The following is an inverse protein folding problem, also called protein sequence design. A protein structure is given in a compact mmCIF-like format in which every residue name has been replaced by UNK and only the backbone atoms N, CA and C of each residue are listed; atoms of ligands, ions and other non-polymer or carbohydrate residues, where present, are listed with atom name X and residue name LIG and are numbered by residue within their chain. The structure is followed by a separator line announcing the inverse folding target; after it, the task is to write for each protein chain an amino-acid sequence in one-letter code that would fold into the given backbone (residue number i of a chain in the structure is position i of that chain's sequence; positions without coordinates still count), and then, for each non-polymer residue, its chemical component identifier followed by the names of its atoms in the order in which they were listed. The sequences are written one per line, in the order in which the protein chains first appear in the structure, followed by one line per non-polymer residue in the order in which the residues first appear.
data_IF_102557145718
#
_entry.id   IF_102557145718
#
_cell.length_a   1.000
_cell.length_b   1.000
_cell.length_c   1.000
_cell.angle_alpha   90.00
_cell.angle_beta   90.00
_cell.angle_gamma   90.00
#
_symmetry.space_group_name_H-M   'P 1'
#
loop_
_entity.id
_entity.type
_entity.pdbx_description
1 polymer ?
#
# COMPACT_ATOMS: atom_id res chain seq x y z
N UNK A 1 30.23 2.19 23.62
CA UNK A 1 29.41 2.73 22.40
C UNK A 1 29.03 2.05 21.68
N UNK A 2 27.72 1.68 21.43
CA UNK A 2 27.31 1.63 20.17
C UNK A 2 27.97 1.90 19.33
N UNK A 3 28.37 1.29 18.34
CA UNK A 3 28.68 1.98 16.74
C UNK A 3 27.34 2.47 15.95
N UNK A 4 28.36 3.84 14.87
CA UNK A 4 27.47 4.55 14.71
C UNK A 4 25.86 3.96 13.71
N UNK A 5 26.25 2.64 13.31
CA UNK A 5 25.75 1.67 12.24
C UNK A 5 24.93 1.33 13.42
N UNK A 6 25.12 0.64 14.64
CA UNK A 6 23.45 0.29 15.15
C UNK A 6 22.70 1.12 15.56
N UNK A 7 23.16 2.46 15.77
CA UNK A 7 22.10 3.38 16.04
C UNK A 7 21.36 3.46 14.93
N UNK A 8 21.52 3.40 13.61
CA UNK A 8 21.35 3.59 12.00
C UNK A 8 20.31 3.03 11.91
N UNK A 9 20.76 1.43 12.29
CA UNK A 9 19.57 -0.13 12.30
C UNK A 9 18.84 0.22 13.38
N UNK A 10 18.93 0.62 14.70
CA UNK A 10 17.50 0.52 15.31
C UNK A 10 16.65 1.77 14.64
N UNK A 11 17.53 2.97 14.46
CA UNK A 11 16.50 3.75 13.76
C UNK A 11 15.69 3.52 12.52
N UNK A 12 16.03 2.95 11.58
CA UNK A 12 15.44 2.30 10.63
C UNK A 12 14.36 1.51 10.96
N UNK A 13 14.73 0.14 11.84
CA UNK A 13 13.41 -0.12 12.53
C UNK A 13 12.15 0.04 13.03
N UNK A 14 12.73 1.50 14.19
CA UNK A 14 11.76 1.99 14.67
C UNK A 14 10.91 2.97 13.38
N UNK A 15 11.41 3.11 12.57
CA UNK A 15 10.60 3.64 11.38
C UNK A 15 9.90 2.89 10.59
N UNK A 16 10.47 1.62 10.09
CA UNK A 16 9.51 0.31 9.76
C UNK A 16 8.57 -0.18 10.74
N UNK A 17 8.78 0.04 11.99
CA UNK A 17 7.39 -0.73 12.53
C UNK A 17 6.70 0.67 13.20
N UNK A 18 6.73 1.85 13.32
CA UNK A 18 6.12 3.03 13.31
C UNK A 18 5.22 2.90 11.67
N UNK A 19 5.95 2.97 10.73
CA UNK A 19 4.74 2.99 9.39
C UNK A 19 4.72 1.70 9.42
N UNK A 20 4.45 0.52 9.87
CA UNK A 20 4.08 -0.64 9.29
C UNK A 20 2.67 -1.19 10.22
N UNK A 21 2.42 0.22 11.59
CA UNK A 21 1.44 0.35 12.14
C UNK A 21 0.44 1.44 12.17
N UNK A 22 1.41 2.06 11.64
CA UNK A 22 0.49 3.65 11.33
C UNK A 22 -0.49 3.55 9.75
N UNK A 23 -0.16 2.29 9.29
CA UNK A 23 -0.89 2.06 7.78
C UNK A 23 -1.93 3.03 7.67
N UNK A 24 -2.56 3.44 6.43
CA UNK A 24 -3.34 2.36 5.96
C UNK A 24 -2.57 1.71 4.87
N UNK A 25 -2.29 0.66 4.82
CA UNK A 25 -2.07 -0.29 3.28
C UNK A 25 -3.13 -0.83 2.69
N UNK A 26 -3.87 0.89 2.10
CA UNK A 26 -4.73 0.95 1.35
C UNK A 26 -4.69 2.18 0.19
N UNK A 27 -5.05 1.39 -0.98
CA UNK A 27 -5.56 1.90 -2.34
C UNK A 27 -6.98 3.20 -2.09
N UNK A 28 -7.68 2.88 -0.98
CA UNK A 28 -9.21 3.57 -1.45
C UNK A 28 -8.47 5.20 -1.66
N UNK A 29 -7.83 6.17 -0.84
CA UNK A 29 -7.58 7.61 -1.20
C UNK A 29 -6.86 7.91 -2.50
N UNK A 30 -6.28 6.77 -2.91
CA UNK A 30 -5.65 6.97 -4.06
C UNK A 30 -6.29 6.99 -5.56
N UNK A 31 -7.78 5.53 -4.81
CA UNK A 31 -8.66 5.93 -5.81
C UNK A 31 -9.07 7.26 -6.20
N UNK A 32 -9.76 7.39 -5.08
CA UNK A 32 -10.73 8.99 -4.52
C UNK A 32 -9.94 9.92 -5.17
N UNK A 33 -8.63 10.02 -5.17
CA UNK A 33 -7.93 11.27 -6.20
C UNK A 33 -8.18 11.23 -7.33
N UNK A 34 -8.19 10.21 -7.82
CA UNK A 34 -8.51 9.62 -9.47
C UNK A 34 -9.65 10.11 -9.75
N UNK A 35 -10.81 9.22 -8.84
CA UNK A 35 -12.04 9.82 -9.17
C UNK A 35 -12.42 11.36 -9.13
N UNK A 36 -11.72 12.13 -7.92
CA UNK A 36 -11.94 13.24 -7.48
C UNK A 36 -11.27 14.09 -9.16
N UNK A 37 -9.93 13.48 -9.62
CA UNK A 37 -9.31 14.70 -10.88
C UNK A 37 -9.77 13.93 -12.23
N UNK A 38 -10.91 13.08 -12.45
CA UNK A 38 -11.62 12.98 -13.61
C UNK A 38 -12.71 13.20 -13.82
N UNK A 39 -13.27 14.27 -12.75
CA UNK A 39 -14.73 14.62 -12.51
C UNK A 39 -15.67 13.73 -12.60
N UNK A 40 -15.75 12.87 -12.44
CA UNK A 40 -16.84 11.58 -12.55
C UNK A 40 -17.03 11.13 -11.26
N UNK A 41 -18.39 10.53 -10.97
CA UNK A 41 -19.00 10.28 -9.33
C UNK A 41 -18.45 8.85 -9.78
N UNK A 42 -17.86 8.20 -8.36
CA UNK A 42 -17.90 6.84 -7.99
C UNK A 42 -19.10 5.61 -8.68
N UNK A 43 -20.28 6.33 -9.11
CA UNK A 43 -21.54 5.44 -9.59
C UNK A 43 -20.90 5.58 -11.51
N UNK A 44 -20.65 6.30 -11.55
CA UNK A 44 -19.94 6.55 -13.60
C UNK A 44 -18.82 5.37 -13.33
N UNK A 45 -18.11 5.37 -12.45
CA UNK A 45 -16.61 4.78 -12.46
C UNK A 45 -16.75 3.32 -12.28
N UNK A 46 -18.03 2.80 -11.43
CA UNK A 46 -18.43 1.32 -11.37
C UNK A 46 -19.02 0.90 -12.56
N UNK A 47 -19.64 1.89 -13.09
CA UNK A 47 -20.13 1.48 -14.55
C UNK A 47 -19.59 1.18 -16.06
N UNK A 48 -18.53 1.84 -15.78
CA UNK A 48 -17.34 1.71 -17.09
C UNK A 48 -15.89 1.82 -16.87
N UNK A 49 -15.30 0.75 -16.39
CA UNK A 49 -14.23 0.03 -15.73
C UNK A 49 -13.21 0.97 -17.04
N UNK A 50 -13.49 1.48 -17.77
CA UNK A 50 -12.57 1.78 -18.34
C UNK A 50 -12.38 3.54 -18.35
N UNK A 51 -13.73 4.31 -18.06
CA UNK A 51 -13.69 5.87 -17.45
C UNK A 51 -12.29 6.49 -17.03
N UNK A 52 -11.51 5.87 -15.88
CA UNK A 52 -10.53 6.32 -15.62
C UNK A 52 -9.45 6.88 -16.56
N UNK A 53 -9.17 5.74 -17.27
CA UNK A 53 -8.34 5.69 -18.24
C UNK A 53 -8.45 6.40 -18.98
N UNK A 54 -9.83 6.94 -19.49
CA UNK A 54 -9.87 7.96 -20.56
C UNK A 54 -10.10 9.35 -20.47
N UNK A 55 -10.11 9.65 -19.07
CA UNK A 55 -10.27 10.97 -18.32
C UNK A 55 -9.01 11.40 -17.67
N UNK A 56 -8.09 10.62 -17.59
CA UNK A 56 -6.74 10.53 -16.70
C UNK A 56 -5.89 10.28 -17.64
N UNK A 57 -4.60 11.39 -17.90
CA UNK A 57 -3.68 10.93 -19.11
C UNK A 57 -2.55 10.45 -17.96
N UNK A 58 -1.25 9.78 -17.84
CA UNK A 58 -0.28 9.27 -16.88
C UNK A 58 0.58 11.03 -16.84
N UNK A 59 0.51 11.95 -18.11
CA UNK A 59 1.40 12.94 -18.19
C UNK A 59 0.41 13.71 -17.74
N UNK A 60 -0.88 14.07 -16.90
CA UNK A 60 -1.60 14.88 -16.34
C UNK A 60 -1.00 14.36 -15.00
N UNK A 61 -0.98 13.15 -14.49
CA UNK A 61 -0.15 12.58 -13.12
C UNK A 61 0.52 13.38 -12.68
N UNK A 62 1.52 12.96 -13.58
CA UNK A 62 3.50 12.88 -13.38
C UNK A 62 3.55 14.70 -13.54
N UNK A 63 2.85 15.80 -13.89
CA UNK A 63 2.91 17.15 -13.70
C UNK A 63 2.08 17.45 -12.49
N UNK A 64 1.16 16.77 -11.71
CA UNK A 64 0.34 17.43 -10.56
C UNK A 64 1.53 17.09 -9.40
N UNK A 65 1.48 18.33 -8.80
CA UNK A 65 2.32 19.34 -7.56
C UNK A 65 1.22 19.12 -6.55
N UNK A 66 0.32 19.41 -6.83
CA UNK A 66 -0.93 19.30 -5.35
C UNK A 66 -0.12 18.95 -4.19
N UNK A 67 -1.01 19.58 -3.40
CA UNK A 67 -0.65 19.27 -2.22
C UNK A 67 -1.78 18.37 -1.65
N UNK A 68 -3.20 18.17 -2.74
CA UNK A 68 -3.92 16.91 -2.65
C UNK A 68 -3.01 15.75 -3.01
N UNK A 69 -2.66 15.71 -4.08
CA UNK A 69 -1.89 14.75 -4.47
C UNK A 69 -0.59 14.21 -3.56
N UNK A 70 0.00 14.95 -3.26
CA UNK A 70 0.65 14.62 -2.16
C UNK A 70 0.70 14.11 -0.88
N UNK A 71 0.19 14.47 -0.41
CA UNK A 71 -1.06 14.30 1.27
C UNK A 71 -1.55 12.69 0.89
N UNK A 72 -1.85 12.26 -0.93
CA UNK A 72 -2.83 11.07 -0.98
C UNK A 72 -1.74 10.29 -1.08
N UNK A 73 -0.25 10.31 -1.61
CA UNK A 73 -0.15 9.40 -2.25
C UNK A 73 1.46 8.89 -1.00
N UNK A 74 1.68 10.04 -0.20
CA UNK A 74 2.60 10.06 1.16
C UNK A 74 1.84 9.63 2.29
N UNK A 75 0.71 9.17 2.44
CA UNK A 75 0.25 9.26 3.26
C UNK A 75 -0.69 7.83 3.36
N UNK A 76 -0.69 7.14 2.14
CA UNK A 76 -1.50 5.99 2.18
C UNK A 76 -0.80 5.30 0.80
N UNK A 77 -0.99 4.19 0.67
CA UNK A 77 -0.41 3.07 -0.11
C UNK A 77 -0.07 2.17 0.14
N UNK A 78 0.49 1.34 -0.58
CA UNK A 78 1.43 -0.23 -0.37
C UNK A 78 3.04 0.17 -0.28
N UNK A 79 3.33 -0.64 -1.11
CA UNK A 79 4.81 -1.10 -0.67
C UNK A 79 5.84 0.06 -1.18
N UNK A 80 5.31 1.24 -2.29
CA UNK A 80 5.90 2.42 -2.56
C UNK A 80 5.72 3.40 -1.57
N UNK A 81 4.25 3.92 -1.48
CA UNK A 81 4.07 4.26 0.13
C UNK A 81 4.74 4.38 1.40
N UNK A 82 4.58 3.29 1.94
CA UNK A 82 5.47 2.38 2.86
C UNK A 82 7.17 2.90 3.11
N UNK A 83 7.45 2.47 2.08
CA UNK A 83 9.27 2.52 2.02
C UNK A 83 9.58 4.00 1.90
N UNK A 84 8.59 5.20 1.36
CA UNK A 84 8.78 6.67 0.65
C UNK A 84 8.84 7.08 1.99
N UNK A 85 7.46 6.48 3.01
CA UNK A 85 7.59 7.03 4.49
C UNK A 85 8.37 7.09 5.63
N UNK A 86 9.33 5.58 5.30
CA UNK A 86 10.48 5.12 6.30
C UNK A 86 11.80 5.90 5.14
N UNK A 87 12.32 5.73 3.95
CA UNK A 87 13.17 6.40 3.59
C UNK A 87 13.80 7.96 4.36
N UNK A 88 11.93 8.87 3.88
CA UNK A 88 12.11 10.36 4.33
C UNK A 88 12.45 10.58 5.88
N UNK A 89 11.73 9.41 6.73
CA UNK A 89 12.25 9.91 8.25
C UNK A 89 13.66 9.81 8.67
N UNK A 90 13.82 8.70 8.02
CA UNK A 90 15.52 8.38 7.91
C UNK A 90 16.47 9.19 7.17
N UNK A 91 15.61 10.07 6.22
CA UNK A 91 16.77 11.67 5.63
C UNK A 91 16.42 12.50 6.41
N UNK A 92 15.39 12.81 7.11
CA UNK A 92 15.16 14.07 8.27
C UNK A 92 15.91 13.61 9.76
N UNK A 93 16.63 12.30 10.00
CA UNK A 93 16.90 12.01 10.89
C UNK A 93 18.87 12.06 10.29
N UNK A 94 19.43 11.58 9.30
CA UNK A 94 20.45 11.99 9.07
C UNK A 94 20.74 11.41 7.07
N UNK A 95 20.09 12.62 6.91
CA UNK A 95 20.73 12.75 5.42
C UNK A 95 22.31 12.43 4.37
N UNK A 96 23.36 12.75 5.76
CA UNK A 96 24.74 12.32 5.07
C UNK A 96 24.78 10.99 5.29
N UNK A 97 24.33 10.50 5.90
CA UNK A 97 24.31 8.44 6.76
C UNK A 97 23.49 7.83 5.17
N UNK A 98 22.49 8.32 4.77
CA UNK A 98 21.65 7.43 4.01
C UNK A 98 21.80 7.63 2.51
N UNK A 99 21.41 6.82 1.54
CA UNK A 99 21.65 7.30 -0.17
C UNK A 99 20.61 6.37 -0.76
N UNK A 100 19.34 6.40 -0.83
CA UNK A 100 18.17 5.29 -0.83
C UNK A 100 17.98 4.83 -2.08
N UNK A 101 17.67 3.63 -2.98
CA UNK A 101 17.23 3.48 -4.27
C UNK A 101 16.26 2.69 -4.18
N UNK A 102 15.45 3.08 -5.37
CA UNK A 102 14.01 1.94 -5.31
C UNK A 102 14.06 0.81 -6.55
N UNK A 103 13.10 -0.28 -6.37
CA UNK A 103 13.50 -1.42 -6.78
C UNK A 103 12.38 -1.82 -7.15
N UNK A 104 11.74 -2.20 -8.72
CA UNK A 104 10.78 -2.58 -8.69
C UNK A 104 10.76 -4.19 -9.29
N UNK A 105 10.17 -4.94 -7.80
CA UNK A 105 10.79 -6.38 -8.24
C UNK A 105 9.41 -7.45 -8.82
N UNK A 106 9.06 -6.71 -9.99
CA UNK A 106 7.78 -7.27 -10.86
C UNK A 106 6.59 -6.95 -9.87
N UNK A 107 5.91 -5.85 -9.46
CA UNK A 107 4.89 -5.35 -8.65
C UNK A 107 4.90 -4.90 -7.42
N UNK A 108 6.03 -5.69 -6.75
CA UNK A 108 7.10 -5.01 -5.63
C UNK A 108 7.81 -4.52 -5.33
N UNK A 109 7.66 -3.71 -4.21
CA UNK A 109 9.00 -2.49 -4.33
C UNK A 109 9.55 -2.37 -3.61
N UNK A 110 11.24 -2.16 -3.22
CA UNK A 110 12.13 -2.13 -2.04
C UNK A 110 12.57 -0.78 -2.76
N UNK A 111 13.03 -0.35 -0.99
CA UNK A 111 14.14 0.65 -1.16
C UNK A 111 15.39 -0.31 -0.50
N UNK A 112 16.54 0.39 -1.12
CA UNK A 112 17.60 -0.05 -1.05
C UNK A 112 18.78 0.96 -0.10
N UNK A 113 19.46 1.39 0.83
CA UNK A 113 20.31 2.25 1.44
C UNK A 113 22.00 1.49 0.62
N UNK A 114 22.44 2.25 -0.19
CA UNK A 114 23.82 1.70 -0.58
C UNK A 114 25.00 2.49 0.29
N UNK A 115 24.86 2.84 1.48
CA UNK A 115 25.70 3.20 2.35
C UNK A 115 25.80 2.84 3.96
N UNK A 116 24.41 1.67 4.02
CA UNK A 116 24.63 0.99 5.23
C UNK A 116 23.87 -0.27 4.83
N UNK A 117 23.88 -1.06 3.58
CA UNK A 117 23.17 -1.92 3.90
C UNK A 117 21.70 -2.14 4.14
N UNK A 118 20.83 -1.22 4.76
CA UNK A 118 19.30 -1.36 5.24
C UNK A 118 18.67 -1.78 3.74
N UNK A 119 17.37 -2.85 3.92
CA UNK A 119 16.76 -2.36 2.83
C UNK A 119 15.37 -2.81 3.23
N UNK A 120 14.55 -1.99 3.09
CA UNK A 120 13.45 -1.78 3.57
C UNK A 120 11.76 -2.42 2.51
N UNK A 121 11.40 -2.99 3.08
CA UNK A 121 10.49 -3.87 2.36
C UNK A 121 9.27 -4.19 3.13
N UNK A 122 7.86 -3.59 2.70
CA UNK A 122 6.89 -3.95 3.24
C UNK A 122 5.66 -5.08 3.90
N UNK A 123 6.82 -6.33 2.60
CA UNK A 123 6.29 -7.65 3.07
C UNK A 123 7.41 -8.26 3.91
N UNK A 124 8.34 -7.95 4.23
CA UNK A 124 9.29 -8.23 5.62
C UNK A 124 9.01 -8.98 6.70
N UNK A 125 8.60 -10.12 7.18
CA UNK A 125 7.88 -10.67 8.40
C UNK A 125 8.96 -10.16 9.59
N UNK A 126 9.67 -9.62 9.60
CA UNK A 126 11.02 -9.05 10.93
C UNK A 126 11.36 -7.56 10.81
N UNK A 127 10.87 -7.01 9.73
CA UNK A 127 10.64 -5.49 9.63
C UNK A 127 11.83 -5.16 9.10
N UNK A 128 12.90 -3.98 9.23
CA UNK A 128 13.74 -3.97 8.55
C UNK A 128 14.86 -4.91 8.18
N UNK A 129 15.27 -4.95 6.33
CA UNK A 129 16.44 -6.33 6.74
C UNK A 129 17.80 -5.42 6.67
N UNK A 130 18.67 -5.98 6.96
CA UNK A 130 20.28 -5.46 7.63
C UNK A 130 20.93 -6.30 7.15
N UNK A 131 21.82 -5.94 5.98
CA UNK A 131 22.58 -6.73 5.02
C UNK A 131 24.00 -6.59 5.82
N UNK A 132 24.77 -7.84 6.45
CA UNK A 132 25.63 -6.67 7.33
C UNK A 132 27.41 -7.29 6.26
N UNK A 133 28.13 -6.53 6.73
CA UNK A 133 29.57 -6.47 5.59
C UNK A 133 29.93 -8.00 5.93
N UNK A 134 29.92 -8.55 4.50
CA UNK A 134 30.57 -9.74 4.26
C UNK A 134 29.66 -10.88 4.38
N UNK A 135 28.58 -10.93 4.61
CA UNK A 135 27.66 -11.53 4.57
C UNK A 135 26.76 -12.13 3.55
N UNK A 136 26.77 -13.27 2.93
CA UNK A 136 26.24 -13.88 2.06
C UNK A 136 25.05 -13.68 1.38
N UNK A 137 25.11 -13.83 -0.20
CA UNK A 137 23.61 -13.27 -1.04
C UNK A 137 22.40 -13.13 -0.11
N UNK A 138 21.44 -12.53 0.01
CA UNK A 138 20.15 -12.69 0.58
C UNK A 138 19.63 -12.35 -0.15
N UNK A 139 18.04 -12.98 -0.58
CA UNK A 139 16.98 -12.94 -1.31
C UNK A 139 15.85 -12.51 -0.70
N UNK A 140 14.97 -11.58 -0.94
CA UNK A 140 13.71 -10.98 -0.36
C UNK A 140 12.70 -12.68 -0.24
N UNK A 141 12.07 -12.41 0.27
CA UNK A 141 11.07 -13.72 0.72
C UNK A 141 9.52 -13.16 -0.26
N UNK A 142 9.36 -14.35 -0.53
CA UNK A 142 8.23 -14.14 -1.56
C UNK A 142 8.68 -13.86 -3.46
N UNK A 143 10.37 -13.48 -3.56
CA UNK A 143 11.01 -13.11 -5.18
C UNK A 143 10.84 -14.52 -5.18
N UNK A 144 9.80 -14.53 -6.23
CA UNK A 144 10.11 -15.83 -7.54
C UNK A 144 11.28 -15.54 -8.31
N UNK A 145 11.58 -14.58 -8.46
CA UNK A 145 13.03 -14.57 -9.44
C UNK A 145 14.49 -14.57 -9.00
N UNK A 146 14.48 -14.53 -7.62
CA UNK A 146 15.85 -15.29 -6.77
C UNK A 146 16.47 -14.09 -7.10
N UNK A 147 15.94 -12.27 -6.89
CA UNK A 147 17.02 -11.66 -7.07
C UNK A 147 17.75 -11.52 -5.88
N UNK A 148 19.05 -11.10 -5.38
CA UNK A 148 19.92 -11.21 -4.56
C UNK A 148 20.83 -9.82 -4.00
N UNK A 149 20.79 -9.46 -2.91
CA UNK A 149 21.57 -8.73 -2.26
C UNK A 149 22.55 -8.92 -1.63
N UNK A 150 23.42 -7.92 -1.43
CA UNK A 150 24.68 -8.21 -0.31
C UNK A 150 25.50 -6.87 -0.03
N UNK A 151 26.10 -7.09 1.02
CA UNK A 151 26.92 -5.63 1.70
C UNK A 151 28.04 -5.89 2.00
N UNK A 152 28.68 -4.97 1.01
CA UNK A 152 30.27 -5.74 1.05
C UNK A 152 30.92 -4.31 0.93
N UNK A 153 32.07 -4.09 1.44
CA UNK A 153 33.39 -2.92 1.38
C UNK A 153 32.53 -1.45 1.60
N UNK A 154 31.55 -1.86 2.16
CA UNK A 154 30.85 0.19 2.53
C UNK A 154 29.68 0.12 0.93
N UNK A 155 29.30 -0.97 0.86
CA UNK A 155 28.66 -0.44 -0.97
C UNK A 155 27.28 -1.82 -0.91
N UNK A 156 26.08 -1.49 -1.39
CA UNK A 156 25.67 -2.56 -1.58
C UNK A 156 24.93 -3.37 -3.10
N UNK A 157 25.42 -4.09 -2.76
CA UNK A 157 25.04 -4.89 -4.61
C UNK A 157 24.02 -5.89 -4.60
N UNK A 158 23.59 -5.39 -6.18
CA UNK A 158 22.03 -6.20 -6.27
C UNK A 158 22.56 -7.46 -7.24
N UNK A 159 21.97 -8.45 -7.46
CA UNK A 159 21.89 -9.49 -8.73
C UNK A 159 20.62 -9.70 -8.79
N UNK A 160 20.10 -9.24 -10.01
CA UNK A 160 18.81 -9.56 -10.87
C UNK A 160 18.62 -9.13 -12.23
N UNK A 161 19.08 -8.29 -12.99
CA UNK A 161 18.73 -7.91 -14.28
C UNK A 161 18.11 -6.74 -14.28
N UNK A 162 17.67 -5.93 -15.04
CA UNK A 162 17.00 -5.00 -15.02
C UNK A 162 15.86 -4.54 -14.12
N UNK A 163 16.44 -4.77 -12.61
CA UNK A 163 14.84 -4.60 -11.21
C UNK A 163 15.43 -2.72 -10.46
N UNK A 164 16.31 -1.91 -11.04
CA UNK A 164 16.92 -0.51 -10.54
C UNK A 164 15.08 0.43 -11.50
N UNK A 165 14.37 0.71 -10.54
CA UNK A 165 13.70 1.91 -11.52
C UNK A 165 14.23 2.89 -11.80
N UNK A 166 15.03 3.24 -9.83
CA UNK A 166 15.80 4.35 -10.08
C UNK A 166 16.94 4.38 -8.79
N UNK A 167 18.28 5.51 -9.06
CA UNK A 167 18.93 5.84 -8.12
C UNK A 167 18.23 6.97 -7.34
N UNK A 168 18.12 7.22 -5.88
CA UNK A 168 18.24 8.14 -5.08
C UNK A 168 19.54 8.49 -4.43
N UNK A 169 20.05 9.38 -5.71
CA UNK A 169 21.50 9.85 -4.98
C UNK A 169 21.66 11.42 -5.08
N UNK A 170 20.49 11.74 -4.02
CA UNK A 170 20.43 13.55 -4.32
C UNK A 170 20.76 14.09 -2.54
N UNK A 171 21.18 14.97 -2.80
CA UNK A 171 21.30 16.04 -1.75
C UNK A 171 20.12 17.32 -2.29
N UNK A 172 19.09 16.88 -2.85
CA UNK A 172 17.73 17.37 -2.66
C UNK A 172 16.55 16.37 -2.65
N UNK A 173 15.17 17.15 -2.14
CA UNK A 173 14.21 16.31 -1.33
C UNK A 173 13.51 15.57 -2.64
N UNK A 174 13.27 14.40 -2.86
CA UNK A 174 12.75 13.36 -3.64
C UNK A 174 11.45 14.11 -4.07
N UNK A 175 12.04 14.14 -5.50
CA UNK A 175 11.23 15.32 -6.72
C UNK A 175 9.82 14.45 -7.29
N UNK A 176 8.83 14.86 -6.84
CA UNK A 176 7.46 14.53 -6.88
C UNK A 176 7.02 14.08 -7.76
N UNK A 177 7.04 14.80 -9.16
CA UNK A 177 7.08 13.75 -10.35
C UNK A 177 7.40 12.03 -10.87
N UNK A 178 8.79 11.84 -9.88
CA UNK A 178 9.46 11.03 -9.54
C UNK A 178 8.56 9.73 -8.91
N UNK A 179 7.98 9.64 -7.84
CA UNK A 179 6.98 9.12 -7.11
C UNK A 179 5.82 8.88 -7.41
N UNK A 180 5.02 9.81 -8.37
CA UNK A 180 4.24 9.87 -9.81
C UNK A 180 4.04 8.87 -10.30
N UNK A 181 5.49 8.80 -10.90
CA UNK A 181 5.38 7.91 -12.34
C UNK A 181 6.02 6.17 -11.32
N UNK A 182 7.01 6.31 -10.65
CA UNK A 182 6.56 4.89 -9.54
C UNK A 182 5.17 3.85 -9.70
N UNK A 183 4.43 5.13 -9.21
CA UNK A 183 3.34 4.11 -8.41
C UNK A 183 2.49 4.32 -9.69
N UNK A 184 2.33 5.17 -10.96
CA UNK A 184 1.45 5.22 -11.71
C UNK A 184 1.80 3.82 -12.65
N UNK A 185 3.00 3.87 -13.42
CA UNK A 185 3.30 3.20 -14.45
C UNK A 185 2.39 1.32 -14.13
N UNK A 186 2.35 0.94 -12.68
CA UNK A 186 1.56 -0.38 -12.17
C UNK A 186 -0.17 0.33 -12.32
N UNK A 187 -0.55 1.21 -11.85
CA UNK A 187 -2.05 1.73 -11.73
C UNK A 187 -3.17 1.85 -12.63
N UNK A 188 -2.62 2.63 -13.27
CA UNK A 188 -3.58 2.74 -15.19
C UNK A 188 -3.99 1.25 -14.96
N UNK A 189 -3.06 0.23 -15.30
CA UNK A 189 -4.08 -1.00 -14.88
C UNK A 189 -4.32 -1.37 -13.84
N UNK A 190 -4.20 -1.01 -12.93
CA UNK A 190 -4.17 -1.56 -11.17
C UNK A 190 -5.63 -0.60 -11.12
N UNK A 191 -6.01 0.00 -11.35
CA UNK A 191 -7.62 0.13 -11.35
C UNK A 191 -8.38 -1.06 -11.94
N UNK A 192 -8.23 -2.04 -12.83
CA UNK A 192 -8.58 -3.40 -12.34
C UNK A 192 -7.71 -4.16 -11.05
N UNK A 193 -7.00 -3.25 -10.27
CA UNK A 193 -6.63 -4.38 -8.80
C UNK A 193 -7.70 -3.60 -8.31
N UNK A 194 -8.83 -3.91 -7.85
CA UNK A 194 -9.26 -4.10 -7.09
C UNK A 194 -9.36 -3.27 -5.68
N UNK A 195 -9.95 -1.97 -5.33
CA UNK A 195 -9.87 -1.53 -4.26
C UNK A 195 -9.87 -2.18 -3.01
N UNK A 196 -8.77 -2.31 -1.81
CA UNK A 196 -8.64 -3.16 -1.10
C UNK A 196 -7.79 -2.40 0.26
N UNK A 197 -8.17 -2.76 1.51
CA UNK A 197 -7.59 -2.48 2.56
C UNK A 197 -6.89 -3.47 3.43
N UNK A 198 -6.01 -4.03 3.57
CA UNK A 198 -5.86 -5.06 4.50
C UNK A 198 -4.97 -4.13 5.98
N UNK A 199 -5.60 -4.94 6.49
CA UNK A 199 -4.81 -4.85 8.45
C UNK A 199 -4.08 -5.73 8.79
N UNK A 200 -2.61 -4.55 9.11
CA UNK A 200 -1.62 -5.43 9.91
C UNK A 200 -1.40 -4.34 10.80
N UNK A 201 0.15 -5.46 11.84
CA UNK A 201 0.26 -4.90 12.98
C UNK A 201 1.67 -5.93 13.16
N UNK A 202 2.62 -4.90 13.66
CA UNK A 202 4.26 -5.56 14.28
C UNK A 202 4.09 -5.55 15.73
N UNK A 203 4.06 -7.05 16.32
CA UNK A 203 4.26 -6.87 17.70
C UNK A 203 5.25 -8.00 17.37
N UNK A 204 5.77 -8.17 18.88
CA UNK A 204 6.89 -9.13 19.51
C UNK A 204 8.16 -9.45 18.42
N UNK A 205 8.35 -8.32 17.11
CA UNK A 205 9.76 -8.49 16.70
C UNK A 205 9.14 -9.32 15.53
N UNK A 206 7.59 -9.17 14.92
CA UNK A 206 6.99 -10.05 13.87
C UNK A 206 5.96 -9.17 13.33
N UNK A 207 6.04 -9.27 11.83
CA UNK A 207 5.10 -8.58 11.13
C UNK A 207 3.67 -9.69 10.64
N UNK A 208 2.17 -8.91 11.50
CA UNK A 208 1.02 -9.95 11.45
C UNK A 208 0.56 -9.07 10.18
N UNK A 209 -0.08 -9.89 9.49
CA UNK A 209 -1.05 -9.83 8.47
C UNK A 209 -2.47 -10.22 8.55
N UNK A 210 -3.34 -9.61 9.00
CA UNK A 210 -4.77 -10.15 9.55
C UNK A 210 -5.65 -10.00 8.16
N UNK A 211 -6.56 -9.34 8.24
CA UNK A 211 -7.73 -9.45 7.98
C UNK A 211 -8.01 -8.40 6.19
N UNK A 212 -7.95 -8.78 4.99
CA UNK A 212 -8.37 -7.87 3.82
C UNK A 212 -9.32 -7.25 3.62
N UNK A 213 -10.22 -6.00 3.36
CA UNK A 213 -11.33 -5.83 2.36
C UNK A 213 -10.75 -5.80 1.37
N UNK A 214 -11.65 -5.90 0.18
CA UNK A 214 -11.54 -5.69 -0.92
C UNK A 214 -12.41 -5.97 -2.17
N UNK A 215 -12.74 -4.56 -2.95
CA UNK A 215 -13.74 -4.52 -3.57
C UNK A 215 -13.29 -4.95 -5.03
N UNK A 216 -14.39 -6.02 -5.50
CA UNK A 216 -14.03 -6.24 -7.15
C UNK A 216 -14.76 -5.78 -7.93
N UNK A 217 -15.07 -4.91 -8.95
CA UNK A 217 -16.17 -4.14 -9.89
C UNK A 217 -16.44 -4.50 -10.87
N UNK A 218 -15.43 -5.54 -11.28
CA UNK A 218 -15.67 -6.51 -12.36
C UNK A 218 -16.74 -7.99 -12.02
N UNK A 219 -17.08 -8.09 -10.63
CA UNK A 219 -18.04 -8.92 -10.58
C UNK A 219 -18.87 -8.74 -9.16
N UNK A 220 -19.16 -7.34 -9.38
CA UNK A 220 -19.99 -6.08 -8.27
C UNK A 220 -20.02 -6.74 -6.91
N UNK A 221 -18.94 -7.52 -6.71
CA UNK A 221 -18.78 -8.12 -5.42
C UNK A 221 -17.96 -6.39 -4.16
N UNK A 222 -17.95 -6.90 -2.88
CA UNK A 222 -17.24 -6.89 -1.66
C UNK A 222 -16.74 -7.98 -1.02
N UNK A 223 -14.95 -8.43 -1.39
CA UNK A 223 -14.65 -9.50 -0.52
C UNK A 223 -13.84 -9.41 0.80
N UNK A 224 -14.73 -10.20 2.06
CA UNK A 224 -13.96 -9.85 3.59
C UNK A 224 -12.90 -10.53 3.55
N UNK A 225 -11.39 -10.75 3.05
CA UNK A 225 -11.08 -12.18 3.70
C UNK A 225 -10.11 -11.63 4.95
N UNK A 226 -10.75 -13.16 5.71
CA UNK A 226 -10.30 -12.92 6.83
C UNK A 226 -8.81 -13.25 7.57
N UNK A 227 -8.46 -13.91 6.79
CA UNK A 227 -6.64 -13.98 6.79
C UNK A 227 -6.21 -14.15 5.53
N UNK A 228 -4.92 -13.14 5.47
CA UNK A 228 -4.03 -13.29 4.33
C UNK A 228 -3.80 -14.43 3.89
N UNK A 229 -3.67 -15.56 3.17
CA UNK A 229 -3.06 -16.37 2.95
C UNK A 229 -4.03 -17.75 2.99
N UNK A 230 -5.15 -17.55 3.66
CA UNK A 230 -6.35 -18.52 3.55
C UNK A 230 -7.37 -18.40 2.75
N UNK A 231 -8.17 -19.00 2.66
CA UNK A 231 -9.46 -19.33 1.74
C UNK A 231 -10.35 -18.71 2.22
N UNK A 232 -10.78 -18.80 3.27
CA UNK A 232 -11.98 -17.70 4.43
C UNK A 232 -12.22 -16.69 4.12
N UNK A 233 -13.28 -16.30 3.57
CA UNK A 233 -13.23 -15.13 3.20
C UNK A 233 -15.21 -14.89 3.06
N UNK A 234 -15.98 -13.80 3.22
CA UNK A 234 -17.30 -12.96 3.21
C UNK A 234 -17.08 -12.28 1.88
N UNK A 235 -18.01 -13.25 0.93
CA UNK A 235 -18.04 -12.35 -0.25
C UNK A 235 -19.81 -11.76 0.25
N UNK A 236 -19.57 -10.45 -0.26
CA UNK A 236 -20.59 -9.91 -0.78
C UNK A 236 -21.13 -9.28 -2.01
N UNK A 237 -22.29 -9.90 -2.29
CA UNK A 237 -22.57 -9.55 -3.82
C UNK A 237 -23.86 -8.47 -3.64
N UNK A 238 -23.47 -7.32 -4.68
CA UNK A 238 -24.59 -6.81 -5.25
C UNK A 238 -25.19 -6.72 -6.42
N UNK A 239 -26.66 -7.03 -6.37
CA UNK A 239 -27.78 -7.27 -7.49
C UNK A 239 -28.56 -6.88 -6.92
N UNK A 240 -29.64 -7.21 -8.38
CA UNK A 240 -30.93 -7.08 -8.11
C UNK A 240 -31.64 -7.98 -6.54
N UNK A 241 -31.37 -8.95 -6.59
CA UNK A 241 -31.79 -10.01 -5.17
C UNK A 241 -31.75 -9.45 -3.83
N UNK A 242 -30.75 -8.31 -3.41
CA UNK A 242 -30.55 -7.69 -2.41
C UNK A 242 -31.28 -6.95 -2.07
N UNK A 243 -31.89 -6.46 -0.42
CA UNK A 243 -32.88 -5.82 -0.02
C UNK A 243 -32.34 -4.90 0.85
N UNK A 244 -33.11 -3.94 1.24
CA UNK A 244 -32.43 -2.92 2.67
C UNK A 244 -32.06 -3.66 3.51
N UNK A 245 -32.88 -4.86 3.59
CA UNK A 245 -32.59 -5.81 5.40
C UNK A 245 -31.49 -6.37 4.98
N UNK A 246 -30.75 -6.94 3.79
CA UNK A 246 -29.77 -7.88 3.80
C UNK A 246 -28.85 -7.16 3.46
N UNK A 247 -29.02 -5.50 2.84
CA UNK A 247 -27.82 -4.67 2.97
C UNK A 247 -27.35 -3.83 4.63
N UNK A 248 -28.43 -4.02 5.67
CA UNK A 248 -28.12 -3.92 7.37
C UNK A 248 -27.29 -5.34 8.03
N UNK A 249 -27.48 -6.62 7.41
CA UNK A 249 -26.85 -7.23 7.53
C UNK A 249 -25.14 -7.61 6.78
N UNK A 250 -25.10 -6.70 5.87
CA UNK A 250 -23.76 -6.97 5.18
C UNK A 250 -22.72 -5.72 5.35
N UNK A 251 -23.90 -4.22 6.11
CA UNK A 251 -22.71 -3.62 6.61
C UNK A 251 -22.31 -4.31 8.16
N UNK A 252 -23.17 -5.18 9.00
CA UNK A 252 -22.61 -5.46 10.50
C UNK A 252 -21.82 -6.36 10.18
N UNK A 253 -21.65 -7.24 8.95
CA UNK A 253 -20.74 -8.35 8.84
C UNK A 253 -19.30 -7.16 8.24
N UNK A 254 -19.00 -6.34 8.01
CA UNK A 254 -17.93 -5.49 7.83
C UNK A 254 -17.82 -4.78 9.27
N UNK A 255 -18.72 -4.17 9.59
CA UNK A 255 -18.40 -3.81 11.13
C UNK A 255 -17.41 -5.07 11.81
N UNK A 256 -18.38 -6.29 12.16
CA UNK A 256 -17.77 -7.39 13.38
C UNK A 256 -16.43 -7.80 12.18
N UNK A 257 -16.70 -7.53 11.18
CA UNK A 257 -15.32 -8.21 10.62
C UNK A 257 -13.93 -7.06 10.81
N UNK A 258 -14.26 -5.89 10.56
CA UNK A 258 -13.09 -4.57 11.04
C UNK A 258 -12.49 -5.33 12.25
N UNK A 259 -13.60 -5.39 13.79
CA UNK A 259 -13.16 -5.98 15.00
C UNK A 259 -12.60 -6.63 14.88
N UNK A 260 -12.82 -7.77 14.20
CA UNK A 260 -12.58 -9.42 14.62
C UNK A 260 -11.67 -10.04 13.79
N UNK A 261 -11.30 -9.16 12.25
CA UNK A 261 -9.99 -9.53 11.35
C UNK A 261 -8.84 -8.34 11.44
N UNK A 262 -9.60 -7.23 12.09
CA UNK A 262 -9.15 -5.98 11.92
C UNK A 262 -6.99 -5.97 12.92
N UNK A 263 -7.13 -6.77 14.28
CA UNK A 263 -6.15 -6.52 14.62
C UNK A 263 -5.83 -5.86 15.30
N UNK A 264 -5.54 -5.31 16.37
CA UNK A 264 -4.93 -4.44 17.36
C UNK A 264 -5.48 -3.17 16.26
N UNK A 265 -4.20 -2.54 15.33
CA UNK A 265 -3.90 -1.60 14.66
C UNK A 265 -5.72 -1.72 13.70
N UNK A 266 -6.07 -2.24 13.35
CA UNK A 266 -7.07 -2.10 12.51
C UNK A 266 -8.69 -1.13 12.20
N UNK A 267 -9.31 -1.04 13.84
CA UNK A 267 -9.73 0.11 13.69
C UNK A 267 -9.31 1.57 13.21
N UNK A 268 -7.52 2.09 13.57
CA UNK A 268 -6.99 2.95 13.79
C UNK A 268 -6.73 2.77 12.24
N UNK A 269 -6.21 1.86 11.77
CA UNK A 269 -6.02 2.14 10.61
C UNK A 269 -7.32 2.39 9.19
N UNK A 270 -8.14 1.78 9.64
CA UNK A 270 -9.52 2.41 9.20
C UNK A 270 -10.43 3.41 8.81
N UNK A 271 -9.61 4.19 9.82
CA UNK A 271 -9.93 5.60 10.47
C UNK A 271 -8.94 6.42 9.75
N UNK A 272 -8.22 6.12 8.89
CA UNK A 272 -6.85 6.64 8.91
C UNK A 272 -7.36 7.42 7.78
N UNK A 273 -7.09 8.78 8.25
CA UNK A 273 -7.36 10.10 6.86
C UNK A 273 -7.77 11.08 7.63
N UNK A 274 -8.08 11.95 6.67
CA UNK A 274 -9.06 13.59 7.15
C UNK A 274 -10.06 13.09 7.26
N UNK A 275 -11.41 13.68 7.98
CA UNK A 275 -12.35 13.75 7.76
C UNK A 275 -13.39 13.88 6.73
N UNK A 276 -14.04 12.91 5.81
CA UNK A 276 -14.73 12.67 4.62
C UNK A 276 -13.67 12.19 3.67
N UNK A 277 -12.50 12.06 3.85
CA UNK A 277 -11.49 11.21 3.27
C UNK A 277 -10.79 10.29 4.42
N UNK A 278 -11.25 9.83 4.57
CA UNK A 278 -10.48 8.36 5.54
C UNK A 278 -11.13 6.99 4.89
N UNK A 279 -10.31 6.21 5.11
CA UNK A 279 -10.55 4.63 4.11
C UNK A 279 -12.14 4.33 4.04
N UNK A 280 -12.18 4.60 5.67
CA UNK A 280 -13.93 3.89 5.66
C UNK A 280 -14.85 5.36 5.26
N UNK A 281 -14.77 6.34 5.31
CA UNK A 281 -15.77 6.78 4.22
C UNK A 281 -15.23 6.97 2.74
N UNK A 282 -14.52 6.74 2.68
CA UNK A 282 -14.43 6.11 0.63
C UNK A 282 -15.35 4.67 0.17
N UNK A 283 -14.83 3.73 1.18
CA UNK A 283 -15.57 2.74 1.42
C UNK A 283 -16.92 3.04 1.26
N UNK A 284 -17.62 3.60 2.28
CA UNK A 284 -18.96 4.47 2.24
C UNK A 284 -19.70 4.88 1.15
N UNK A 285 -18.74 5.73 0.19
CA UNK A 285 -19.05 6.31 -1.31
C UNK A 285 -19.02 5.03 -1.95
N UNK A 286 -18.32 4.35 -2.30
CA UNK A 286 -18.16 3.14 -3.29
C UNK A 286 -19.42 2.55 -2.63
N UNK A 287 -19.39 2.23 -1.67
CA UNK A 287 -20.88 1.12 -1.20
C UNK A 287 -22.28 1.99 -1.71
N UNK A 288 -22.48 3.33 -0.99
CA UNK A 288 -23.39 3.82 -1.98
C UNK A 288 -23.75 4.07 -3.58
N UNK A 289 -22.48 3.89 -3.99
CA UNK A 289 -22.38 4.14 -5.75
C UNK A 289 -22.91 2.62 -6.13
N UNK A 290 -22.10 1.79 -5.67
CA UNK A 290 -22.29 0.39 -5.86
C UNK A 290 -24.01 -0.23 -5.70
N UNK A 291 -24.56 0.48 -5.00
CA UNK A 291 -26.07 0.05 -4.78
C UNK A 291 -26.60 0.99 -5.98
N UNK A 292 -26.63 2.17 -5.97
CA UNK A 292 -27.31 2.64 -7.51
C UNK A 292 -26.73 2.11 -8.50
N UNK A 293 -25.23 1.28 -8.17
CA UNK A 293 -25.17 1.07 -10.03
C UNK A 293 -25.61 -0.27 -10.30
N UNK A 294 -25.46 -1.14 -9.25
CA UNK A 294 -26.05 -2.89 -9.25
C UNK A 294 -26.42 -3.54 -8.67
N UNK A 295 -27.27 -2.58 -7.58
CA UNK A 295 -28.44 -3.03 -6.54
C UNK A 295 -27.74 -3.06 -5.53
N UNK A 296 -29.19 -3.77 -4.56
CA UNK A 296 -28.62 -3.88 -2.94
C UNK A 296 -27.33 -4.97 -2.27
N UNK A 297 -26.59 -4.75 -1.87
CA UNK A 297 -25.69 -6.13 -1.34
C UNK A 297 -26.70 -7.50 -0.56
N UNK A 298 -26.03 -8.89 -0.54
CA UNK A 298 -26.33 -9.67 0.07
C UNK A 298 -25.07 -10.52 0.36
N UNK A 299 -25.28 -11.11 1.59
CA UNK A 299 -24.08 -12.26 1.27
C UNK A 299 -24.86 -13.84 0.56
N UNK A 300 -24.51 -14.19 -0.50
CA UNK A 300 -24.60 -15.25 -1.44
C UNK A 300 -25.25 -16.75 -0.38
N UNK A 301 -26.39 -17.05 0.21
CA UNK A 301 -26.15 -18.42 0.78
C UNK A 301 -25.51 -19.37 -0.53
N UNK A 302 -24.49 -20.15 0.46
CA UNK A 302 -23.71 -21.92 0.20
C UNK A 302 -23.90 -23.09 -0.49
#
# INVERSE_FOLDING_TARGET
MGSNIDNLRRKAQECWEEAFNDGPYSNFLQGEYLVNKSGEPWGSILKDKNLLKKKIKIEDLTKDQSTSFIRTWWAAGRCTSFATRIVRQLQEYSSASFDFKFYDLNGHRVARCMKTGILIDSSSATGVLVLNDGDDWTTIAGDTRNRQWKWRAGMSKFDGGQGLVCSLSLSLPITWGFLTRLETHGRLEGVRKCPLCPAVSFAQGSAHFHGMIKWVPSKNQLILIQQLGNRDSITIQFDKSGTTATETECRDAVADFITQCGGPEGKKQWRFGQPGHRAMDIHDKIWSAAIQAWGHPHIPRR
#
